data_IF_016785821840
#
_entry.id   IF_016785821840
#
_cell.length_a   1.000
_cell.length_b   1.000
_cell.length_c   1.000
_cell.angle_alpha   90.00
_cell.angle_beta   90.00
_cell.angle_gamma   90.00
#
_symmetry.space_group_name_H-M   'P 1'
#
loop_
_entity.id
_entity.type
_entity.pdbx_description
1 polymer ?
#
# COMPACT_ATOMS: atom_id res chain seq x y z
N UNK A 1 11.30 10.38 13.05
CA UNK A 1 10.91 9.61 13.21
C UNK A 1 11.13 8.15 13.86
N UNK A 2 10.35 7.28 14.95
CA UNK A 2 10.79 6.35 15.28
C UNK A 2 10.08 5.15 15.42
N UNK A 3 10.54 3.87 14.23
CA UNK A 3 10.33 2.86 13.64
C UNK A 3 10.39 1.83 14.90
N UNK A 4 9.96 1.94 16.32
CA UNK A 4 10.05 0.54 17.12
C UNK A 4 8.80 0.29 16.97
N UNK A 5 8.35 -1.31 16.83
CA UNK A 5 7.22 -1.72 16.59
C UNK A 5 6.17 -1.43 17.62
N UNK A 6 5.11 -1.46 17.15
CA UNK A 6 3.69 -1.66 18.05
C UNK A 6 4.42 -2.72 19.57
N UNK A 7 3.80 -1.76 20.94
CA UNK A 7 4.27 -2.34 21.75
C UNK A 7 3.44 -3.78 22.29
N UNK A 8 2.58 -3.95 21.29
CA UNK A 8 1.24 -4.85 21.38
C UNK A 8 0.57 -5.30 20.14
N UNK A 9 0.09 -6.49 20.03
CA UNK A 9 -0.65 -6.98 18.37
C UNK A 9 -1.51 -5.83 17.82
N UNK A 10 -1.19 -5.23 16.67
CA UNK A 10 -2.26 -4.28 16.23
C UNK A 10 -2.73 -5.17 15.18
N UNK A 11 -4.27 -4.74 14.48
CA UNK A 11 -4.84 -6.02 13.32
C UNK A 11 -4.36 -4.69 12.11
N UNK A 12 -4.29 -5.48 11.22
CA UNK A 12 -3.96 -4.70 10.15
C UNK A 12 -4.93 -5.29 9.17
N UNK A 13 -5.25 -4.69 7.85
CA UNK A 13 -5.67 -5.27 6.77
C UNK A 13 -5.14 -4.55 5.52
N UNK A 14 -4.46 -5.77 4.75
CA UNK A 14 -4.22 -5.24 3.40
C UNK A 14 -5.46 -5.38 1.90
N UNK A 15 -5.58 -4.42 1.27
CA UNK A 15 -7.05 -4.81 0.37
C UNK A 15 -5.89 -4.30 -0.89
N UNK A 16 -6.02 -5.63 -1.83
CA UNK A 16 -5.47 -6.04 -3.01
C UNK A 16 -6.10 -7.07 -4.04
N UNK A 17 -5.53 -7.29 -4.86
CA UNK A 17 -5.33 -8.42 -5.77
C UNK A 17 -4.34 -8.61 -6.27
N UNK A 18 -3.72 -9.53 -6.88
CA UNK A 18 -2.20 -9.89 -7.56
C UNK A 18 -1.27 -9.77 -7.13
N UNK A 19 0.03 -8.57 -7.13
CA UNK A 19 0.98 -8.68 -6.84
C UNK A 19 0.93 -8.32 -5.31
N UNK A 20 -0.35 -8.16 -4.79
CA UNK A 20 -0.34 -8.09 -3.12
C UNK A 20 -0.26 -9.69 -2.26
N UNK A 21 -0.84 -10.59 -3.23
CA UNK A 21 -0.42 -11.74 -2.54
C UNK A 21 1.15 -12.42 -2.17
N UNK A 22 1.66 -11.94 -3.60
CA UNK A 22 3.30 -12.58 -3.82
C UNK A 22 3.48 -11.35 -2.85
N UNK A 23 3.59 -10.28 -2.51
CA UNK A 23 3.96 -9.81 -1.55
C UNK A 23 3.85 -10.15 -0.47
N UNK A 24 2.78 -10.37 0.53
CA UNK A 24 2.73 -11.26 1.50
C UNK A 24 3.15 -12.71 1.91
N UNK A 25 3.35 -13.71 0.64
CA UNK A 25 2.78 -15.30 0.64
C UNK A 25 5.16 -14.95 1.15
N UNK A 26 4.91 -16.24 2.67
CA UNK A 26 5.76 -16.25 2.67
C UNK A 26 7.43 -17.08 1.78
N UNK A 27 8.46 -16.44 2.06
CA UNK A 27 9.33 -17.26 1.04
C UNK A 27 9.36 -16.57 -0.19
N UNK A 28 8.41 -15.57 -0.64
CA UNK A 28 8.21 -15.00 -2.01
C UNK A 28 8.47 -13.17 -1.48
N UNK A 29 7.02 -12.82 -1.06
CA UNK A 29 7.98 -11.36 -0.71
C UNK A 29 8.01 -10.92 0.96
N UNK A 30 7.77 -11.96 1.37
CA UNK A 30 8.01 -11.98 3.22
C UNK A 30 7.10 -11.32 3.89
N UNK A 31 6.69 -10.32 3.51
CA UNK A 31 5.67 -8.92 4.06
C UNK A 31 4.91 -9.77 5.45
N UNK A 32 4.09 -10.37 5.29
CA UNK A 32 3.23 -10.91 5.66
C UNK A 32 3.96 -11.61 7.13
N UNK A 33 5.12 -12.11 7.10
CA UNK A 33 6.36 -12.76 8.29
C UNK A 33 7.20 -11.44 9.06
N UNK A 34 7.06 -10.14 8.00
CA UNK A 34 7.51 -9.22 8.57
C UNK A 34 7.21 -8.51 9.12
N UNK A 35 5.67 -8.21 8.91
CA UNK A 35 4.52 -7.74 9.92
C UNK A 35 4.21 -8.41 11.41
N UNK A 36 4.03 -9.54 11.14
CA UNK A 36 4.33 -10.33 12.50
C UNK A 36 5.01 -10.19 13.44
N UNK A 37 6.09 -10.35 13.07
CA UNK A 37 7.27 -10.38 13.45
C UNK A 37 7.43 -8.82 14.26
N UNK A 38 6.92 -7.68 13.46
CA UNK A 38 6.75 -6.27 14.07
C UNK A 38 5.23 -5.72 14.87
N UNK A 39 4.35 -6.89 15.32
CA UNK A 39 3.14 -7.39 16.07
C UNK A 39 1.87 -6.54 15.11
N UNK A 40 2.28 -7.10 14.22
CA UNK A 40 0.96 -6.49 13.42
C UNK A 40 0.24 -8.37 12.83
N UNK A 41 -0.99 -7.82 13.22
CA UNK A 41 -2.08 -9.47 12.96
C UNK A 41 -2.16 -8.76 11.59
N UNK A 42 -2.00 -10.01 10.31
CA UNK A 42 -2.60 -9.06 9.25
C UNK A 42 -3.98 -10.07 8.54
N UNK A 43 -4.81 -9.40 8.16
CA UNK A 43 -6.05 -9.99 7.00
C UNK A 43 -5.67 -9.23 5.74
N UNK A 44 -6.23 -9.78 4.74
CA UNK A 44 -5.88 -9.45 3.50
C UNK A 44 -7.46 -9.61 3.01
N UNK A 45 -7.95 -8.92 1.62
CA UNK A 45 -8.78 -9.23 1.02
C UNK A 45 -8.24 -9.42 -0.36
N UNK A 46 -8.32 -10.58 -1.06
CA UNK A 46 -8.15 -10.57 -2.45
C UNK A 46 -9.05 -11.03 -3.34
N UNK A 47 -9.32 -11.40 -5.00
CA UNK A 47 -10.15 -11.60 -5.56
C UNK A 47 -10.97 -12.95 -5.12
N UNK A 48 -12.31 -12.40 -5.44
CA UNK A 48 -13.49 -13.03 -4.71
C UNK A 48 -13.73 -12.68 -3.46
N UNK A 49 -12.79 -12.01 -3.19
CA UNK A 49 -13.57 -11.58 -1.33
C UNK A 49 -15.11 -10.86 -1.53
N UNK A 50 -15.76 -11.20 -0.75
CA UNK A 50 -17.09 -11.34 -1.35
C UNK A 50 -18.15 -10.49 0.03
N UNK A 51 -17.84 -9.82 0.83
CA UNK A 51 -18.31 -9.25 1.68
C UNK A 51 -18.37 -7.99 0.94
N UNK A 52 -19.64 -7.06 1.21
CA UNK A 52 -20.90 -7.34 1.86
C UNK A 52 -21.76 -8.22 1.08
N UNK A 53 -21.38 -9.03 0.54
CA UNK A 53 -22.30 -10.10 -0.53
C UNK A 53 -22.40 -9.88 -2.37
N UNK A 54 -21.22 -9.56 -2.46
CA UNK A 54 -20.79 -9.36 -3.82
C UNK A 54 -19.29 -9.32 -4.14
N UNK A 55 -18.73 -9.33 -5.36
CA UNK A 55 -17.46 -10.17 -5.44
C UNK A 55 -16.76 -8.86 -5.36
N UNK A 56 -16.22 -7.93 -3.97
CA UNK A 56 -15.63 -6.76 -3.93
C UNK A 56 -14.25 -6.64 -4.19
N UNK A 57 -13.61 -7.97 -4.06
CA UNK A 57 -12.56 -8.15 -3.88
C UNK A 57 -11.54 -8.27 -5.31
N UNK A 58 -12.51 -8.36 -6.29
CA UNK A 58 -11.91 -8.43 -7.73
C UNK A 58 -12.14 -6.79 -8.44
N UNK A 59 -12.37 -6.46 -7.84
CA UNK A 59 -12.65 -4.94 -7.87
C UNK A 59 -11.47 -3.83 -7.58
N UNK A 60 -10.06 -3.97 -7.46
CA UNK A 60 -9.30 -3.07 -6.86
C UNK A 60 -8.48 -2.07 -7.86
N UNK A 61 -9.23 -2.15 -8.79
CA UNK A 61 -8.58 -1.01 -10.14
C UNK A 61 -8.61 0.32 -9.53
N UNK A 62 -7.90 1.56 -9.78
CA UNK A 62 -7.99 2.74 -9.50
C UNK A 62 -9.08 3.47 -9.25
N UNK A 63 -9.89 2.98 -10.47
CA UNK A 63 -11.18 3.74 -10.52
C UNK A 63 -12.89 3.18 -9.74
N UNK A 64 -12.09 2.17 -9.03
CA UNK A 64 -13.19 1.29 -7.83
C UNK A 64 -13.18 1.63 -6.78
N UNK A 65 -11.73 2.54 -5.99
CA UNK A 65 -11.56 2.79 -4.93
C UNK A 65 -12.61 3.94 -3.85
N UNK A 66 -13.97 4.61 -5.16
CA UNK A 66 -14.66 4.91 -4.42
C UNK A 66 -15.86 3.91 -4.21
N UNK A 67 -16.13 3.23 -4.52
CA UNK A 67 -16.98 1.68 -4.17
C UNK A 67 -16.50 1.16 -2.99
N UNK A 68 -15.23 1.20 -2.59
CA UNK A 68 -14.88 0.74 -1.17
C UNK A 68 -14.63 1.50 -0.34
N UNK A 69 -14.31 2.50 -0.81
CA UNK A 69 -14.58 4.14 0.65
C UNK A 69 -15.35 4.40 1.15
N UNK A 70 -16.62 3.84 1.42
CA UNK A 70 -17.87 3.77 1.88
C UNK A 70 -18.39 3.31 2.94
N UNK A 71 -19.46 4.23 3.91
CA UNK A 71 -20.08 2.91 4.96
C UNK A 71 -20.58 1.92 4.78
N UNK A 72 -21.19 1.38 3.60
CA UNK A 72 -21.86 0.42 3.40
C UNK A 72 -20.73 -0.79 3.11
N UNK A 73 -19.25 -0.89 2.78
CA UNK A 73 -18.37 -1.26 2.57
C UNK A 73 -17.23 -1.97 3.53
N UNK A 74 -16.76 -0.77 3.84
CA UNK A 74 -15.40 -0.56 5.18
C UNK A 74 -15.82 -1.17 6.46
N UNK A 75 -17.30 -1.45 6.66
CA UNK A 75 -17.31 -2.24 8.38
C UNK A 75 -17.05 -3.80 8.37
N UNK A 76 -16.76 -3.79 6.44
CA UNK A 76 -16.79 -5.20 6.63
C UNK A 76 -15.10 -5.49 6.37
N UNK A 77 -14.70 -4.67 6.54
CA UNK A 77 -12.89 -4.65 5.83
C UNK A 77 -12.81 -4.40 7.06
N UNK A 78 -13.09 -2.97 8.51
CA UNK A 78 -12.57 -3.90 9.78
C UNK A 78 -13.12 -4.89 10.72
N UNK A 79 -13.71 -5.71 10.37
CA UNK A 79 -14.40 -7.01 10.90
C UNK A 79 -13.34 -8.09 10.36
N UNK A 80 -12.84 -7.84 9.02
CA UNK A 80 -12.21 -9.17 8.37
C UNK A 80 -10.53 -9.53 9.13
N UNK A 81 -11.05 -10.97 9.50
CA UNK A 81 -9.45 -11.48 10.08
C UNK A 81 -9.12 -12.77 9.62
N UNK A 82 -9.32 -12.81 8.36
CA UNK A 82 -9.14 -14.02 7.51
C UNK A 82 -7.81 -13.77 7.01
N UNK A 83 -6.95 -14.48 6.02
CA UNK A 83 -5.53 -14.24 4.98
C UNK A 83 -5.89 -15.24 4.19
N UNK A 84 -5.54 -15.05 2.75
CA UNK A 84 -5.28 -15.90 1.57
C UNK A 84 -4.18 -16.56 1.52
N UNK A 85 -3.04 -15.73 1.62
CA UNK A 85 -1.90 -16.68 1.16
C UNK A 85 -0.92 -16.28 2.11
N UNK A 86 -0.67 -16.37 3.86
CA UNK A 86 0.16 -16.51 4.20
C UNK A 86 -0.29 -17.21 5.52
N UNK A 87 0.58 -17.60 6.44
CA UNK A 87 -0.08 -17.76 7.92
C UNK A 87 0.34 -16.98 9.34
N UNK A 88 -0.30 -16.19 9.93
CA UNK A 88 -0.31 -15.50 11.12
C UNK A 88 0.31 -16.15 12.09
N UNK A 89 1.23 -15.77 12.42
CA UNK A 89 2.32 -16.79 13.65
C UNK A 89 2.26 -15.93 14.87
N UNK A 90 1.13 -14.89 15.02
CA UNK A 90 0.82 -14.33 16.49
C UNK A 90 -0.57 -14.40 16.42
N UNK A 91 -0.72 -14.43 17.81
CA UNK A 91 -2.16 -14.15 17.91
C UNK A 91 -3.46 -13.27 17.77
N UNK A 92 -4.46 -13.62 16.83
CA UNK A 92 -5.60 -12.42 17.07
C UNK A 92 -5.91 -11.14 17.98
N UNK A 93 -5.55 -10.14 17.89
CA UNK A 93 -5.98 -9.72 19.13
C UNK A 93 -7.34 -9.19 19.19
N UNK A 94 -8.01 -8.95 19.97
CA UNK A 94 -9.69 -8.64 19.98
C UNK A 94 -9.81 -7.14 19.27
N UNK A 95 -10.74 -7.22 18.55
CA UNK A 95 -11.04 -5.55 17.84
C UNK A 95 -10.90 -5.79 16.42
N UNK A 96 -11.23 -4.27 15.79
CA UNK A 96 -11.14 -4.29 14.32
C UNK A 96 -9.67 -3.67 14.00
N UNK A 97 -9.34 -4.44 12.72
CA UNK A 97 -8.60 -3.57 12.08
C UNK A 97 -8.06 -2.25 12.28
N UNK A 98 -6.80 -1.87 12.86
CA UNK A 98 -7.08 -0.08 12.78
C UNK A 98 -5.74 0.23 11.68
N UNK A 99 -5.47 -0.61 11.02
CA UNK A 99 -4.57 -0.51 9.57
C UNK A 99 -4.76 -0.45 8.70
N UNK A 100 -5.19 0.16 7.79
CA UNK A 100 -5.88 -0.07 6.43
C UNK A 100 -4.88 0.24 5.37
N UNK A 101 -4.29 -1.09 4.69
CA UNK A 101 -3.03 -0.72 3.73
C UNK A 101 -4.31 -1.12 2.46
N UNK A 102 -3.86 -0.17 1.42
CA UNK A 102 -5.08 -0.47 -0.07
C UNK A 102 -4.06 -0.59 -1.48
N UNK A 103 -4.09 -0.69 -2.34
CA UNK A 103 -3.43 -1.08 -3.52
C UNK A 103 -3.95 -1.03 -4.90
N UNK A 104 -3.71 -0.92 -5.89
CA UNK A 104 -3.86 -1.40 -7.41
C UNK A 104 -3.24 -1.65 -8.03
N UNK A 105 -3.59 -3.04 -9.17
CA UNK A 105 -2.23 -3.77 -9.43
C UNK A 105 -1.66 -3.23 -10.54
N UNK A 106 -0.50 -3.83 -11.23
CA UNK A 106 0.69 -2.60 -12.27
C UNK A 106 0.05 -2.13 -13.54
N UNK A 107 -1.22 -2.90 -13.61
CA UNK A 107 -2.09 -1.53 -15.22
C UNK A 107 -2.39 -0.39 -14.44
N UNK A 108 -2.74 -0.44 -13.39
CA UNK A 108 -3.26 1.01 -12.79
C UNK A 108 -1.89 1.67 -12.14
N UNK A 109 -0.70 1.30 -12.55
CA UNK A 109 0.26 2.20 -13.00
C UNK A 109 -0.11 2.93 -14.00
N UNK A 110 -0.02 2.79 -15.17
CA UNK A 110 -0.04 3.71 -16.22
C UNK A 110 -1.36 4.35 -16.42
N UNK A 111 -1.10 5.87 -16.64
CA UNK A 111 -2.02 6.95 -17.07
C UNK A 111 -2.27 6.93 -17.88
N UNK A 112 -3.43 7.73 -18.73
CA UNK A 112 -3.87 8.21 -20.10
C UNK A 112 -2.05 9.25 -20.33
N UNK A 113 -2.87 10.38 -21.51
CA UNK A 113 -2.11 11.72 -21.49
C UNK A 113 -1.10 12.93 -20.33
N UNK A 114 -2.42 12.53 -19.50
CA UNK A 114 -2.15 12.96 -18.12
C UNK A 114 -2.18 12.42 -16.91
N UNK A 115 -2.60 12.81 -15.38
CA UNK A 115 -2.91 12.28 -14.22
C UNK A 115 -4.41 12.75 -13.76
N UNK A 116 -5.01 13.13 -14.74
CA UNK A 116 -5.94 14.35 -13.83
C UNK A 116 -7.18 13.30 -13.41
N UNK A 117 -7.46 11.89 -13.99
CA UNK A 117 -8.75 11.10 -13.62
C UNK A 117 -8.40 10.80 -12.21
N UNK A 118 -7.21 10.38 -12.26
CA UNK A 118 -6.01 9.42 -11.01
C UNK A 118 -6.09 10.46 -9.95
N UNK A 119 -5.62 11.62 -10.10
CA UNK A 119 -5.90 12.86 -9.17
C UNK A 119 -8.07 13.64 -8.36
N UNK A 120 -8.30 12.96 -9.40
CA UNK A 120 -9.73 13.06 -8.86
C UNK A 120 -10.21 11.85 -8.14
N UNK A 121 -10.30 10.90 -8.33
CA UNK A 121 -10.39 9.60 -7.12
C UNK A 121 -9.59 9.58 -6.35
N UNK A 122 -8.72 10.20 -6.17
CA UNK A 122 -7.50 10.16 -4.79
C UNK A 122 -7.74 11.68 -4.09
N UNK A 123 -8.52 12.54 -4.74
CA UNK A 123 -8.50 13.66 -3.72
C UNK A 123 -10.13 13.00 -2.98
N UNK A 124 -10.86 12.47 -3.94
CA UNK A 124 -12.58 12.01 -3.89
C UNK A 124 -12.22 11.35 -2.12
N UNK A 125 -10.98 10.04 -2.11
CA UNK A 125 -10.97 9.42 -0.91
C UNK A 125 -10.69 10.04 0.47
N UNK A 126 -10.25 11.28 0.18
CA UNK A 126 -9.51 12.01 1.78
C UNK A 126 -10.88 12.19 2.65
N UNK A 127 -11.94 12.83 2.34
CA UNK A 127 -13.23 12.99 2.51
C UNK A 127 -13.46 11.48 3.43
N UNK A 128 -13.22 10.67 3.03
CA UNK A 128 -13.80 9.44 3.76
C UNK A 128 -12.49 9.04 5.12
N UNK A 129 -11.57 8.92 4.54
CA UNK A 129 -10.51 9.12 5.52
C UNK A 129 -10.33 10.12 6.64
N UNK A 130 -10.51 11.36 6.26
CA UNK A 130 -10.85 12.62 7.23
C UNK A 130 -11.94 12.43 8.64
N UNK A 131 -12.81 11.35 7.95
CA UNK A 131 -13.61 11.13 8.72
C UNK A 131 -13.56 10.18 9.74
N UNK A 132 -12.60 9.50 9.31
CA UNK A 132 -12.21 7.87 9.95
C UNK A 132 -10.93 7.98 10.84
N UNK A 133 -10.74 8.94 11.68
CA UNK A 133 -9.52 9.67 11.99
C UNK A 133 -8.99 8.39 13.06
N UNK A 134 -9.93 7.13 13.56
CA UNK A 134 -9.57 5.90 14.34
C UNK A 134 -8.52 5.07 13.61
N UNK A 135 -8.74 5.21 12.56
CA UNK A 135 -8.11 4.28 11.37
C UNK A 135 -6.72 4.50 10.70
N UNK A 136 -5.82 4.10 10.24
CA UNK A 136 -4.55 4.68 10.07
C UNK A 136 -5.12 4.03 8.49
N UNK A 137 -4.86 4.85 7.20
CA UNK A 137 -4.76 4.65 5.79
C UNK A 137 -3.55 4.59 5.56
N UNK A 138 -3.29 3.50 4.59
CA UNK A 138 -1.87 3.19 3.38
C UNK A 138 -2.21 3.54 2.61
N UNK A 139 -1.77 3.87 1.59
CA UNK A 139 -1.84 3.91 0.03
C UNK A 139 -0.75 3.00 -0.16
N UNK A 140 -0.44 1.90 -1.20
CA UNK A 140 0.39 1.12 -1.44
C UNK A 140 0.09 1.99 -3.00
N UNK A 141 1.42 2.57 -3.89
CA UNK A 141 1.27 2.76 -4.95
C UNK A 141 1.56 1.86 -6.19
N UNK A 142 1.08 1.42 -7.44
CA UNK A 142 0.63 0.30 -7.96
C UNK A 142 1.90 0.44 -8.00
N UNK A 143 2.45 -1.36 -8.44
CA UNK A 143 4.14 -0.89 -8.95
C UNK A 143 4.44 -0.84 -10.65
N UNK A 144 5.29 -0.71 -10.95
CA UNK A 144 5.09 -0.62 -12.35
C UNK A 144 5.48 -1.57 -13.54
N UNK A 145 4.88 -1.66 -15.03
CA UNK A 145 5.02 -2.49 -15.73
C UNK A 145 6.48 -2.40 -16.46
N UNK A 146 7.16 -3.25 -16.81
CA UNK A 146 8.14 -3.76 -17.85
C UNK A 146 8.11 -2.82 -19.08
N UNK A 147 6.71 -2.31 -19.78
CA UNK A 147 6.39 -2.28 -21.04
C UNK A 147 5.09 -1.07 -20.38
N UNK A 148 5.65 0.45 -20.93
CA UNK A 148 4.44 1.44 -20.36
C UNK A 148 4.49 2.62 -21.24
N UNK A 149 3.39 2.98 -21.58
CA UNK A 149 3.38 3.92 -23.01
C UNK A 149 3.95 5.31 -22.95
N UNK A 150 3.52 6.01 -21.53
CA UNK A 150 4.16 6.86 -21.05
C UNK A 150 4.94 7.14 -19.53
N UNK A 151 5.95 6.29 -19.42
CA UNK A 151 6.59 6.44 -18.14
C UNK A 151 6.71 7.67 -17.29
N UNK A 152 7.02 8.65 -18.23
CA UNK A 152 6.72 9.76 -17.39
C UNK A 152 5.49 9.89 -16.35
N UNK A 153 4.33 10.01 -17.26
CA UNK A 153 3.10 10.56 -16.58
C UNK A 153 2.85 9.53 -15.53
N UNK A 154 3.35 8.04 -15.22
CA UNK A 154 3.36 7.14 -14.36
C UNK A 154 3.98 7.92 -13.21
N UNK A 155 5.51 8.48 -13.79
CA UNK A 155 6.01 8.83 -12.56
C UNK A 155 5.70 9.98 -11.41
N UNK A 156 4.93 10.84 -12.45
CA UNK A 156 4.23 12.31 -12.21
C UNK A 156 3.17 11.83 -11.34
N UNK A 157 2.69 10.91 -11.19
CA UNK A 157 1.22 10.12 -10.60
C UNK A 157 1.64 9.67 -9.50
N UNK A 158 2.76 8.87 -9.29
CA UNK A 158 3.84 8.08 -8.19
C UNK A 158 3.75 9.34 -7.22
N UNK A 159 4.94 10.34 -7.94
CA UNK A 159 5.10 11.68 -7.35
C UNK A 159 4.15 12.29 -6.81
N UNK A 160 3.40 12.68 -7.21
CA UNK A 160 1.97 13.54 -6.90
C UNK A 160 1.10 12.55 -5.49
N UNK A 161 1.12 11.57 -5.59
CA UNK A 161 0.64 10.53 -4.41
C UNK A 161 1.58 10.65 -2.97
N UNK A 162 2.71 10.65 -3.40
CA UNK A 162 4.01 10.88 -1.58
C UNK A 162 3.68 12.06 -1.60
N UNK A 163 3.75 13.25 -2.21
CA UNK A 163 4.30 14.24 -1.76
C UNK A 163 3.22 15.16 -1.28
N UNK A 164 4.04 15.34 0.46
CA UNK A 164 3.20 16.21 1.22
C UNK A 164 2.55 17.62 1.55
N UNK A 165 3.53 18.14 0.13
CA UNK A 165 3.70 19.76 0.37
C UNK A 165 3.19 19.55 -1.11
N UNK A 166 3.57 19.39 -2.03
CA UNK A 166 2.50 20.00 -3.40
C UNK A 166 1.92 18.68 -3.63
N UNK A 167 1.81 17.77 -3.64
CA UNK A 167 0.70 16.80 -3.66
C UNK A 167 -0.30 16.57 -3.47
N UNK A 168 -1.01 15.26 -3.21
CA UNK A 168 -1.68 14.24 -2.55
C UNK A 168 -2.65 14.65 -1.78
N UNK A 169 -1.35 14.77 -0.38
CA UNK A 169 -2.03 15.19 1.07
C UNK A 169 -1.63 16.58 1.19
N UNK A 170 -0.95 17.39 0.21
CA UNK A 170 -0.52 19.08 0.92
C UNK A 170 -1.95 19.72 1.77
N UNK A 171 -3.14 19.50 1.24
CA UNK A 171 -3.86 20.35 2.46
C UNK A 171 -4.66 19.36 3.39
N UNK A 172 -4.18 18.00 3.78
CA UNK A 172 -4.52 16.88 4.46
C UNK A 172 -3.91 17.38 5.82
N UNK A 173 -5.30 17.57 6.87
CA UNK A 173 -5.02 17.80 8.36
C UNK A 173 -5.23 16.69 9.32
N UNK A 174 -5.64 15.55 8.51
CA UNK A 174 -6.34 14.41 9.83
C UNK A 174 -5.01 13.69 10.19
N UNK A 175 -4.31 13.49 9.35
CA UNK A 175 -2.69 12.94 10.19
C UNK A 175 -3.18 11.46 10.34
N UNK A 176 -3.98 10.65 9.71
CA UNK A 176 -3.95 9.44 9.75
C UNK A 176 -3.88 8.63 7.88
N UNK A 177 -2.96 9.40 7.06
CA UNK A 177 -3.49 9.04 5.49
C UNK A 177 -1.63 9.14 5.59
N UNK A 178 -0.99 8.06 4.78
CA UNK A 178 0.39 7.75 4.54
C UNK A 178 0.25 6.89 3.40
N UNK A 179 1.47 7.46 2.31
CA UNK A 179 1.54 6.52 1.28
C UNK A 179 2.99 5.85 1.17
N UNK A 180 2.88 4.91 0.89
CA UNK A 180 4.52 4.04 0.01
C UNK A 180 4.60 4.06 -1.76
N UNK A 181 5.35 4.53 -1.87
CA UNK A 181 6.01 4.38 -3.03
C UNK A 181 6.26 3.44 -3.39
N UNK A 182 5.78 2.19 -3.77
CA UNK A 182 6.36 1.13 -4.02
C UNK A 182 6.55 0.83 -5.72
N UNK A 183 6.02 2.26 -6.28
CA UNK A 183 6.58 1.97 -7.85
C UNK A 183 7.75 2.72 -7.84
N UNK A 184 8.32 3.40 -6.98
CA UNK A 184 9.55 3.84 -7.23
C UNK A 184 10.79 3.07 -6.65
N UNK A 185 10.81 2.20 -5.31
CA UNK A 185 10.93 1.14 -4.97
C UNK A 185 11.49 0.33 -5.91
N UNK A 186 9.73 -0.22 -6.97
CA UNK A 186 10.55 -0.86 -7.76
C UNK A 186 10.89 -0.68 -9.10
N UNK A 187 11.07 0.67 -9.60
CA UNK A 187 12.14 0.81 -10.92
C UNK A 187 13.12 0.96 -10.70
N UNK A 188 14.08 0.66 -9.95
CA UNK A 188 15.53 0.60 -9.75
C UNK A 188 15.99 0.21 -8.48
N UNK A 189 17.13 -0.48 -8.17
CA UNK A 189 17.51 -0.78 -6.85
C UNK A 189 18.12 0.26 -6.16
N UNK A 190 18.80 1.41 -6.63
CA UNK A 190 19.16 2.81 -6.16
C UNK A 190 18.08 3.74 -6.16
N UNK A 191 16.56 3.05 -6.55
CA UNK A 191 15.28 4.02 -5.98
C UNK A 191 14.92 3.64 -5.17
N UNK A 192 14.62 4.27 -3.81
CA UNK A 192 13.96 4.35 -2.04
C UNK A 192 12.82 5.12 -1.73
N UNK A 193 11.97 4.09 -0.97
CA UNK A 193 11.01 4.92 -0.03
C UNK A 193 11.58 4.34 1.20
N UNK A 194 11.85 5.04 2.21
CA UNK A 194 12.61 4.10 3.18
C UNK A 194 12.82 4.99 4.50
N UNK A 195 13.28 4.75 5.44
CA UNK A 195 13.51 5.18 6.73
C UNK A 195 15.14 5.42 6.64
N UNK A 196 15.56 6.60 6.85
CA UNK A 196 17.18 6.33 7.23
C UNK A 196 17.15 7.38 8.35
N UNK A 197 18.21 6.72 9.45
CA UNK A 197 18.38 7.57 10.86
C UNK A 197 16.74 7.87 11.31
N UNK A 198 15.59 7.65 11.17
CA UNK A 198 14.46 8.45 11.69
C UNK A 198 13.87 9.52 11.19
N UNK A 199 14.34 9.33 9.23
CA UNK A 199 13.86 10.21 8.59
C UNK A 199 13.78 9.45 7.39
N UNK A 200 11.95 9.87 7.28
CA UNK A 200 11.34 9.33 5.77
C UNK A 200 12.11 9.85 4.88
N UNK A 201 12.89 9.07 3.78
CA UNK A 201 13.76 9.58 2.79
C UNK A 201 12.95 8.82 1.47
N UNK A 202 12.92 9.57 0.43
CA UNK A 202 12.50 9.20 -1.14
C UNK A 202 13.45 9.64 -2.17
N UNK A 203 14.12 8.78 -2.97
CA UNK A 203 15.15 8.69 -3.05
C UNK A 203 14.82 8.48 -4.50
N UNK A 204 14.97 9.15 -5.63
CA UNK A 204 15.55 8.60 -7.18
C UNK A 204 16.27 9.25 -7.85
N UNK A 205 17.59 7.89 -7.56
CA UNK A 205 18.77 8.44 -7.55
C UNK A 205 19.12 7.76 -9.25
N UNK A 206 18.09 6.54 -9.84
CA UNK A 206 17.71 6.30 -11.27
C UNK A 206 16.38 6.67 -11.92
N UNK A 207 17.16 7.08 -13.00
CA UNK A 207 15.61 7.72 -13.74
C UNK A 207 14.52 6.60 -14.79
N UNK A 208 15.19 5.49 -14.28
CA UNK A 208 14.22 4.11 -14.74
C UNK A 208 12.77 4.52 -14.17
N UNK A 209 11.70 4.15 -15.16
CA UNK A 209 10.26 4.36 -15.09
C UNK A 209 9.46 3.54 -15.62
N UNK A 210 10.57 2.07 -15.29
CA UNK A 210 9.43 0.57 -15.53
C UNK A 210 9.91 -0.70 -15.15
N UNK A 211 9.55 -1.32 -14.69
CA UNK A 211 9.41 -2.07 -13.79
C UNK A 211 10.98 -3.25 -14.03
N UNK A 212 11.97 -2.95 -12.79
CA UNK A 212 13.15 -3.36 -12.95
C UNK A 212 14.05 -4.82 -12.37
N UNK A 213 12.38 -5.07 -11.65
CA UNK A 213 12.47 -6.41 -10.64
C UNK A 213 11.32 -7.45 -11.47
N UNK A 214 11.17 -7.04 -12.83
CA UNK A 214 10.30 -8.38 -13.35
C UNK A 214 10.42 -9.94 -12.76
N UNK A 215 9.44 -10.74 -12.75
CA UNK A 215 9.23 -12.55 -12.60
C UNK A 215 9.82 -13.26 -13.51
N UNK A 216 9.50 -12.46 -14.98
CA UNK A 216 9.84 -12.91 -16.39
C UNK A 216 9.52 -12.04 -17.48
N UNK A 217 9.72 -12.10 -18.76
CA UNK A 217 9.23 -11.62 -19.82
C UNK A 217 8.01 -12.04 -19.89
N UNK A 218 7.22 -10.49 -20.36
CA UNK A 218 5.92 -10.44 -20.13
C UNK A 218 5.26 -10.40 -18.87
N UNK A 219 5.41 -10.70 -18.15
CA UNK A 219 4.81 -11.30 -16.67
C UNK A 219 5.56 -9.69 -15.74
N UNK A 220 4.44 -8.71 -15.33
CA UNK A 220 4.83 -7.45 -14.29
C UNK A 220 4.49 -7.79 -13.14
N UNK A 221 4.39 -8.91 -12.40
CA UNK A 221 4.58 -9.09 -11.01
C UNK A 221 6.07 -9.26 -10.67
N UNK A 222 6.54 -8.48 -10.00
CA UNK A 222 7.41 -8.13 -9.30
C UNK A 222 8.18 -9.49 -8.62
N UNK A 223 9.10 -9.86 -9.22
CA UNK A 223 10.29 -10.88 -8.13
C UNK A 223 10.51 -10.91 -7.01
N UNK A 224 10.16 -12.37 -6.61
CA UNK A 224 10.87 -12.28 -4.96
C UNK A 224 12.16 -10.74 -4.40
N UNK A 225 13.42 -10.58 -5.55
CA UNK A 225 14.08 -9.75 -5.13
C UNK A 225 13.33 -8.23 -4.57
N UNK A 226 12.49 -7.53 -5.54
CA UNK A 226 12.16 -6.52 -5.73
C UNK A 226 10.36 -6.56 -4.30
N UNK A 227 10.42 -7.35 -4.18
CA UNK A 227 9.46 -7.66 -3.14
C UNK A 227 10.17 -7.61 -1.77
N UNK A 228 11.10 -8.51 -1.69
CA UNK A 228 11.51 -8.37 -0.50
C UNK A 228 12.32 -7.27 0.21
N UNK A 229 12.81 -6.71 -0.94
CA UNK A 229 13.58 -4.72 -1.29
C UNK A 229 12.22 -4.18 -0.31
N UNK A 230 11.45 -4.01 -1.21
CA UNK A 230 9.38 -3.85 -0.41
C UNK A 230 9.55 -3.88 0.85
N UNK A 231 9.68 -5.14 0.89
CA UNK A 231 9.21 -5.52 2.72
C UNK A 231 10.21 -4.52 3.54
N UNK A 232 11.64 -4.89 3.35
CA UNK A 232 12.44 -4.19 4.40
C UNK A 232 12.59 -2.76 4.32
N UNK A 233 12.27 -2.10 3.24
CA UNK A 233 12.02 -0.22 2.86
C UNK A 233 10.67 -0.03 3.68
N UNK A 234 9.59 -0.68 3.69
CA UNK A 234 8.27 -0.12 3.90
C UNK A 234 7.76 -0.65 5.30
N UNK A 235 8.22 -1.68 6.21
CA UNK A 235 7.72 -2.43 7.43
C UNK A 235 9.00 -1.24 8.57
N UNK A 236 9.79 -0.41 8.38
CA UNK A 236 10.63 0.67 9.40
C UNK A 236 9.40 1.56 9.15
N UNK A 237 8.94 2.08 8.14
CA UNK A 237 7.82 3.27 7.57
C UNK A 237 6.65 2.70 8.49
N UNK A 238 6.40 1.72 8.24
CA UNK A 238 4.83 1.68 8.61
C UNK A 238 5.08 1.67 10.21
N UNK A 239 6.13 1.14 10.79
CA UNK A 239 6.47 1.25 12.10
C UNK A 239 6.32 2.59 12.89
N UNK A 240 6.85 3.53 11.93
CA UNK A 240 6.93 4.75 12.12
C UNK A 240 5.83 5.90 12.38
N UNK A 241 4.70 5.49 11.07
CA UNK A 241 3.94 6.26 10.33
C UNK A 241 2.55 5.56 11.87
N UNK A 242 2.32 4.47 11.89
CA UNK A 242 1.77 4.40 13.27
C UNK A 242 2.08 5.02 14.68
N UNK A 243 3.35 4.81 14.78
CA UNK A 243 3.48 5.61 15.87
C UNK A 243 2.86 6.82 15.61
N UNK A 244 3.52 7.92 14.91
CA UNK A 244 3.29 9.31 14.46
C UNK A 244 1.65 9.42 14.60
N UNK A 245 0.97 8.77 14.11
CA UNK A 245 -0.83 8.46 14.05
C UNK A 245 -0.99 8.39 15.44
N UNK A 246 -0.49 7.63 16.50
CA UNK A 246 -0.98 7.29 18.00
C UNK A 246 -0.35 8.40 18.77
N UNK A 247 0.63 9.16 18.38
CA UNK A 247 1.10 10.19 19.17
C UNK A 247 1.95 9.94 20.03
N UNK A 248 2.57 8.63 19.53
CA UNK A 248 3.85 7.54 20.62
C UNK A 248 4.85 8.16 20.38
#
# INVERSE_FOLDING_TARGET
MNATPPASTVKLIFIHHSTGEYWLETGYGDLGTALNANNYFVSDTNYGWSDPGYDQGSSTDTVNWPDWFRNEVMPFVFAENTNSCYTNTISEPAGENEVIMFKSCYPNSEVGSDITDEQAIYNGLLAYMAAHTDKLFILIVPPPMQIISDPAATRQLSSWLFDKQYGWLKNYTAGNVYVYDYYNVLTHPDNHHRLVNGVETHEVNNAQNTLYYPTNSGDDHPSVEGQQKATSEFVPLLNAWYRQWKGL
#
